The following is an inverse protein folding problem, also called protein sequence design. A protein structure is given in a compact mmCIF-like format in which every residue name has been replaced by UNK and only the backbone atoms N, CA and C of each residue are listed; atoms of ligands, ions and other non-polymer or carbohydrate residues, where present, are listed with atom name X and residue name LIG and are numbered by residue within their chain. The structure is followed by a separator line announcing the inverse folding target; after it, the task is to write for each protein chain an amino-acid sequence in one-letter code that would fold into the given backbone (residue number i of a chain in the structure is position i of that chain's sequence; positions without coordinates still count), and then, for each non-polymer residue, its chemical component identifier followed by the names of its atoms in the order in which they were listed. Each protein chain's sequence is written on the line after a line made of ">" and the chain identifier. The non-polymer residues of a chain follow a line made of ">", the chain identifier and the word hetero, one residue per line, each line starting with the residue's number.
data_IF_589428594303
#
_entry.id   IF_589428594303
#
_cell.length_a   1.000
_cell.length_b   1.000
_cell.length_c   1.000
_cell.angle_alpha   90.00
_cell.angle_beta   90.00
_cell.angle_gamma   90.00
#
_symmetry.space_group_name_H-M   'P 1'
#
loop_
_entity.id
_entity.type
_entity.pdbx_description
1 polymer ?
#
# COMPACT_ATOMS: atom_id res chain seq x y z
N UNK A 1 17.47 -9.60 -25.92
CA UNK A 1 16.41 -9.91 -24.98
C UNK A 1 16.52 -11.07 -24.11
N UNK A 2 17.07 -12.33 -25.04
CA UNK A 2 16.79 -13.62 -24.15
C UNK A 2 18.06 -13.08 -23.12
N UNK A 3 18.98 -12.39 -22.80
CA UNK A 3 20.27 -12.31 -22.67
C UNK A 3 20.05 -10.63 -21.58
N UNK A 4 19.20 -10.11 -21.91
CA UNK A 4 18.53 -9.15 -21.19
C UNK A 4 17.72 -9.42 -20.08
N UNK A 5 16.30 -10.36 -20.22
CA UNK A 5 16.01 -10.85 -19.45
C UNK A 5 17.01 -11.87 -18.34
N UNK A 6 17.72 -13.08 -18.43
CA UNK A 6 18.66 -13.18 -17.63
C UNK A 6 19.37 -12.25 -16.72
N UNK A 7 20.07 -11.48 -17.80
CA UNK A 7 20.55 -10.07 -16.63
C UNK A 7 19.85 -9.70 -16.08
N UNK A 8 18.70 -8.85 -16.11
CA UNK A 8 17.71 -8.22 -15.20
C UNK A 8 16.99 -9.48 -14.37
N UNK A 9 16.91 -10.63 -14.54
CA UNK A 9 16.86 -11.44 -13.04
C UNK A 9 18.51 -11.48 -12.55
N UNK A 10 19.64 -11.75 -12.88
CA UNK A 10 20.23 -11.82 -11.87
C UNK A 10 20.85 -11.15 -11.24
N UNK A 11 20.26 -10.02 -11.61
CA UNK A 11 20.78 -8.11 -11.02
C UNK A 11 19.28 -8.11 -9.85
N UNK A 12 18.34 -8.67 -9.99
CA UNK A 12 17.10 -8.89 -9.02
C UNK A 12 17.77 -9.85 -8.05
N UNK A 13 18.56 -10.86 -8.20
CA UNK A 13 18.73 -11.72 -6.79
C UNK A 13 20.13 -11.01 -6.46
N UNK A 14 21.33 -10.29 -7.21
CA UNK A 14 22.12 -9.49 -6.46
C UNK A 14 21.56 -8.73 -5.70
N UNK A 15 20.99 -7.82 -5.92
CA UNK A 15 19.91 -6.96 -5.31
C UNK A 15 19.64 -7.38 -4.10
N UNK A 16 18.44 -8.56 -4.13
CA UNK A 16 17.95 -9.17 -2.68
C UNK A 16 19.24 -9.75 -2.01
N UNK A 17 20.24 -10.19 -2.20
CA UNK A 17 21.36 -10.43 -1.49
C UNK A 17 22.24 -9.62 -0.60
N UNK A 18 22.42 -8.41 -1.67
CA UNK A 18 23.03 -7.52 -0.70
C UNK A 18 21.92 -6.28 0.15
N UNK A 19 20.79 -6.38 -0.26
CA UNK A 19 19.83 -5.65 0.63
C UNK A 19 19.78 -5.73 1.89
N UNK A 20 20.02 -7.33 2.40
CA UNK A 20 20.02 -7.55 3.33
C UNK A 20 21.41 -7.09 4.29
N UNK A 21 21.72 -6.69 3.96
CA UNK A 21 23.03 -6.00 4.73
C UNK A 21 23.24 -5.42 5.67
N UNK A 22 22.23 -3.93 5.59
CA UNK A 22 22.05 -3.71 6.60
C UNK A 22 21.11 -4.35 7.57
N UNK A 23 21.01 -5.46 7.68
CA UNK A 23 20.45 -5.96 9.17
C UNK A 23 21.40 -6.47 9.98
N UNK A 24 22.62 -6.51 9.71
CA UNK A 24 23.87 -6.65 10.37
C UNK A 24 25.06 -5.89 10.77
N UNK A 25 24.46 -4.43 10.08
CA UNK A 25 25.08 -2.97 10.52
C UNK A 25 25.39 -3.18 12.17
N UNK A 26 26.24 -3.04 12.71
CA UNK A 26 26.38 -3.42 14.04
C UNK A 26 25.54 -1.59 14.74
N UNK A 27 25.70 -0.67 14.09
CA UNK A 27 25.18 0.74 14.18
C UNK A 27 23.40 0.59 14.96
N UNK A 28 22.94 -0.65 13.82
CA UNK A 28 21.54 -1.71 14.51
C UNK A 28 21.43 -1.73 16.15
N UNK A 29 22.88 -2.50 16.85
CA UNK A 29 22.36 -2.73 17.93
C UNK A 29 21.46 -4.21 18.36
N UNK A 30 21.44 -4.65 16.91
CA UNK A 30 20.44 -6.03 16.89
C UNK A 30 21.12 -7.04 17.01
N UNK A 31 20.32 -8.01 18.12
CA UNK A 31 20.65 -8.98 18.26
C UNK A 31 20.92 -10.32 17.11
N UNK A 32 21.18 -11.67 17.59
CA UNK A 32 21.09 -12.32 16.42
C UNK A 32 19.53 -13.12 16.70
N UNK A 33 18.61 -13.01 17.50
CA UNK A 33 16.95 -13.32 17.48
C UNK A 33 17.03 -12.07 16.32
N UNK A 34 16.82 -10.85 16.54
CA UNK A 34 16.43 -9.50 16.00
C UNK A 34 17.17 -9.49 14.33
N UNK A 35 18.20 -9.88 13.97
CA UNK A 35 18.80 -10.31 13.01
C UNK A 35 18.23 -11.30 12.05
N UNK A 36 17.63 -12.57 13.04
CA UNK A 36 16.81 -13.41 11.71
C UNK A 36 15.69 -12.99 11.63
N UNK A 37 14.58 -11.63 12.56
CA UNK A 37 13.77 -11.45 12.26
C UNK A 37 13.66 -10.52 11.14
N UNK A 38 15.11 -9.72 10.89
CA UNK A 38 15.46 -9.06 10.29
C UNK A 38 15.59 -9.66 8.71
N UNK A 39 16.16 -10.97 8.64
CA UNK A 39 16.12 -11.65 7.47
C UNK A 39 14.28 -12.07 6.94
N UNK A 40 13.71 -12.37 8.10
CA UNK A 40 12.06 -12.65 7.64
C UNK A 40 11.51 -12.02 7.24
N UNK A 41 11.99 -10.61 7.78
CA UNK A 41 11.39 -9.14 7.21
C UNK A 41 11.44 -8.68 5.50
N UNK A 42 12.79 -8.95 5.37
CA UNK A 42 13.40 -8.71 4.18
C UNK A 42 12.47 -9.66 3.41
N UNK A 43 12.47 -11.18 3.47
CA UNK A 43 11.38 -11.86 2.57
C UNK A 43 10.12 -11.38 2.22
N UNK A 44 9.65 -10.82 3.31
CA UNK A 44 7.98 -10.01 3.33
C UNK A 44 8.32 -9.09 2.13
N UNK A 45 9.51 -8.45 2.53
CA UNK A 45 9.69 -6.96 1.67
C UNK A 45 10.06 -7.25 -0.13
N UNK A 46 10.50 -8.91 -0.20
CA UNK A 46 10.35 -9.01 -1.28
C UNK A 46 9.24 -10.35 -2.21
N UNK A 47 8.15 -10.40 -1.39
CA UNK A 47 7.45 -10.56 -1.75
C UNK A 47 6.40 -9.62 -2.13
N UNK A 48 6.37 -9.12 -0.91
CA UNK A 48 5.65 -7.83 -1.29
C UNK A 48 5.44 -6.97 -2.55
N UNK A 49 7.32 -6.65 -3.04
CA UNK A 49 7.43 -5.94 -4.17
C UNK A 49 7.10 -7.08 -5.45
N UNK A 50 7.07 -8.31 -5.42
CA UNK A 50 6.75 -9.49 -6.63
C UNK A 50 5.02 -8.94 -6.37
N UNK A 51 4.49 -9.01 -5.41
CA UNK A 51 2.74 -9.10 -5.44
C UNK A 51 2.37 -7.45 -5.97
N UNK A 52 3.05 -6.70 -5.73
CA UNK A 52 2.96 -5.29 -6.32
C UNK A 52 3.10 -4.95 -7.80
N UNK A 53 4.30 -5.25 -7.49
CA UNK A 53 4.67 -4.76 -9.04
C UNK A 53 4.61 -6.17 -10.21
N UNK A 54 4.92 -7.24 -9.97
CA UNK A 54 4.51 -8.10 -10.93
C UNK A 54 3.18 -8.41 -10.83
N UNK A 55 2.18 -9.30 -10.29
CA UNK A 55 1.45 -9.85 -10.11
C UNK A 55 0.32 -9.10 -10.02
N UNK A 56 -0.29 -8.19 -8.91
CA UNK A 56 -0.91 -7.13 -9.03
C UNK A 56 -1.11 -5.63 -9.90
N UNK A 57 -0.27 -5.25 -10.79
CA UNK A 57 0.20 -4.34 -11.54
C UNK A 57 -0.37 -4.01 -12.65
N UNK A 58 -1.47 -5.00 -13.29
CA UNK A 58 -2.57 -4.46 -14.45
C UNK A 58 -3.68 -3.39 -14.17
N UNK A 59 -3.82 -2.32 -14.43
CA UNK A 59 -4.88 -1.00 -14.12
C UNK A 59 -5.65 -1.46 -14.94
N UNK A 60 -5.84 -2.19 -16.35
CA UNK A 60 -6.80 -2.23 -16.95
C UNK A 60 -7.93 -3.79 -16.02
N UNK A 61 -7.02 -4.96 -15.50
CA UNK A 61 -7.86 -5.88 -15.02
C UNK A 61 -7.14 -5.67 -13.05
N UNK A 62 -7.18 -4.43 -13.00
CA UNK A 62 -7.08 -4.35 -11.56
C UNK A 62 -7.84 -5.57 -10.44
N UNK A 63 -7.19 -5.82 -9.65
CA UNK A 63 -7.79 -6.74 -8.16
C UNK A 63 -7.66 -6.20 -6.75
N UNK A 64 -8.28 -5.97 -6.20
CA UNK A 64 -8.42 -6.42 -4.86
C UNK A 64 -7.33 -7.21 -3.84
N UNK A 65 -6.36 -7.26 -4.02
CA UNK A 65 -5.13 -8.08 -3.37
C UNK A 65 -4.88 -7.67 -1.74
N UNK A 66 -5.28 -8.69 -1.37
CA UNK A 66 -4.78 -8.75 0.01
C UNK A 66 -3.58 -8.52 1.05
N UNK A 67 -3.35 -7.46 1.30
CA UNK A 67 -1.62 -7.07 1.85
C UNK A 67 -1.22 -7.81 3.28
N UNK A 68 -1.90 -9.23 2.86
CA UNK A 68 -1.19 -10.11 4.32
C UNK A 68 -0.48 -11.12 3.48
N UNK A 69 0.84 -11.32 4.32
CA UNK A 69 1.25 -11.16 5.38
C UNK A 69 2.32 -10.89 5.95
N UNK A 70 2.46 -9.40 4.49
CA UNK A 70 3.45 -8.30 4.70
C UNK A 70 3.23 -7.39 6.47
N UNK A 71 4.39 -6.61 6.50
CA UNK A 71 4.70 -5.98 7.58
C UNK A 71 4.87 -4.88 7.45
N UNK A 72 4.93 -3.85 7.17
CA UNK A 72 5.78 -2.69 7.14
C UNK A 72 5.22 -1.46 7.43
N UNK A 73 6.02 -0.10 8.15
CA UNK A 73 5.88 0.97 8.08
C UNK A 73 4.38 1.05 9.80
N UNK A 74 4.84 0.05 10.70
CA UNK A 74 4.21 -0.18 11.68
C UNK A 74 2.67 -0.75 11.50
N UNK A 75 2.32 -1.44 10.39
CA UNK A 75 1.24 -2.38 10.37
C UNK A 75 0.60 -2.29 11.81
N UNK A 76 -1.22 -2.06 11.70
CA UNK A 76 -1.92 -1.94 12.85
C UNK A 76 -2.43 -3.35 12.91
N UNK A 77 -2.37 -3.81 13.80
CA UNK A 77 -3.04 -5.80 14.44
C UNK A 77 -4.33 -5.72 14.07
N UNK A 78 -4.62 -4.35 14.10
CA UNK A 78 -6.01 -4.52 14.25
C UNK A 78 -6.75 -3.88 12.70
N UNK A 79 -6.02 -4.08 12.00
CA UNK A 79 -6.92 -3.62 10.65
C UNK A 79 -6.32 -5.26 9.30
N UNK A 80 -7.23 -5.27 8.95
CA UNK A 80 -7.26 -5.64 7.36
C UNK A 80 -6.92 -4.58 6.02
N UNK A 81 -5.94 -5.07 5.24
CA UNK A 81 -5.63 -4.17 4.49
C UNK A 81 -5.72 -4.79 2.86
N UNK A 82 -5.94 -3.99 2.10
CA UNK A 82 -6.39 -4.51 0.50
C UNK A 82 -5.63 -3.55 -0.67
N UNK A 83 -5.02 -3.78 -1.37
CA UNK A 83 -4.62 -2.54 -2.64
C UNK A 83 -5.11 -3.06 -3.78
N UNK A 84 -5.23 -2.05 -4.56
CA UNK A 84 -4.97 -2.33 -6.22
C UNK A 84 -4.61 -1.36 -7.16
N UNK A 85 -3.85 -2.00 -8.22
CA UNK A 85 -3.45 -0.54 -9.22
C UNK A 85 -4.32 0.51 -9.79
N UNK A 86 -4.18 1.58 -9.93
CA UNK A 86 -5.24 2.11 -10.48
C UNK A 86 -4.26 3.50 -11.58
N UNK A 87 -4.96 3.19 -12.49
CA UNK A 87 -4.22 4.81 -13.97
C UNK A 87 -5.53 5.85 -14.26
N UNK A 88 -5.81 6.70 -13.35
CA UNK A 88 -6.90 7.71 -12.98
C UNK A 88 -6.90 8.38 -14.49
N UNK A 89 -6.47 8.23 -15.44
CA UNK A 89 -6.84 8.62 -16.80
C UNK A 89 -7.63 7.48 -17.59
N UNK A 90 -8.78 6.79 -16.34
CA UNK A 90 -9.54 6.07 -16.56
C UNK A 90 -10.89 5.84 -15.33
N UNK A 91 -11.89 5.09 -15.91
CA UNK A 91 -12.98 5.05 -14.45
C UNK A 91 -12.53 3.69 -13.86
N UNK A 92 -12.84 3.91 -12.80
CA UNK A 92 -13.64 2.61 -11.94
C UNK A 92 -14.07 2.57 -11.25
N UNK A 93 -14.55 1.75 -10.62
CA UNK A 93 -15.83 1.40 -9.61
C UNK A 93 -15.45 0.29 -8.78
N UNK A 94 -15.87 0.94 -7.28
CA UNK A 94 -15.92 0.33 -5.77
C UNK A 94 -17.00 0.08 -5.01
N UNK A 95 -17.77 -1.49 -5.38
CA UNK A 95 -18.77 -1.51 -5.21
C UNK A 95 -19.19 -2.42 -3.89
N UNK A 96 -19.83 -2.89 -2.90
CA UNK A 96 -19.54 -3.81 -1.88
C UNK A 96 -20.46 -3.73 -0.68
N UNK A 97 -20.16 -4.22 -0.04
CA UNK A 97 -21.16 -4.62 1.68
C UNK A 97 -20.47 -3.87 2.88
N UNK A 98 -20.60 -2.98 3.71
CA UNK A 98 -20.24 -2.50 4.70
C UNK A 98 -20.93 -3.22 5.93
N UNK A 99 -21.12 -4.57 6.37
CA UNK A 99 -21.67 -4.89 7.27
C UNK A 99 -21.11 -4.40 9.36
N UNK A 100 -20.43 -5.03 9.39
CA UNK A 100 -20.32 -4.99 10.58
C UNK A 100 -18.15 -4.79 11.09
N UNK A 101 -17.53 -4.54 9.94
CA UNK A 101 -16.22 -3.63 10.49
C UNK A 101 -16.67 -2.35 11.23
N UNK A 102 -15.41 -2.01 11.87
CA UNK A 102 -15.85 -0.91 12.67
C UNK A 102 -15.82 0.28 11.94
N UNK A 103 -14.56 0.39 11.55
CA UNK A 103 -13.88 1.21 10.10
C UNK A 103 -13.67 0.80 8.91
N UNK A 104 -14.01 1.34 7.60
CA UNK A 104 -13.23 1.33 6.48
C UNK A 104 -12.94 2.44 6.00
N UNK A 105 -11.66 2.52 5.04
CA UNK A 105 -11.03 3.60 4.89
C UNK A 105 -10.32 3.73 3.37
N UNK A 106 -10.55 4.18 2.93
CA UNK A 106 -10.66 4.48 1.23
C UNK A 106 -9.25 5.59 0.86
N UNK A 107 -8.48 4.81 0.85
CA UNK A 107 -7.31 6.24 -0.06
C UNK A 107 -6.93 5.56 -1.45
N UNK A 108 -6.53 7.08 -2.21
CA UNK A 108 -6.18 6.99 -3.36
C UNK A 108 -4.84 7.73 -3.41
N UNK A 109 -3.41 7.13 -3.74
CA UNK A 109 -2.73 7.37 -2.96
C UNK A 109 -1.01 6.61 -3.80
N UNK A 110 0.06 7.75 -4.13
CA UNK A 110 1.00 6.67 -4.60
C UNK A 110 1.91 5.59 -4.02
N UNK A 111 2.68 4.94 -4.18
CA UNK A 111 3.28 4.02 -3.24
C UNK A 111 4.78 4.38 -3.42
N UNK A 112 5.40 5.81 -3.50
CA UNK A 112 6.66 6.01 -2.83
C UNK A 112 7.62 5.99 -1.77
N UNK A 113 6.86 4.76 -1.05
CA UNK A 113 7.69 4.62 0.07
C UNK A 113 8.94 4.41 -0.02
N UNK A 114 9.92 5.24 0.99
CA UNK A 114 10.86 5.78 0.49
C UNK A 114 12.04 6.12 -0.67
N UNK A 115 11.08 6.72 -1.20
CA UNK A 115 11.37 7.52 -2.67
C UNK A 115 11.23 8.78 -2.30
N UNK A 116 10.26 9.26 -1.39
CA UNK A 116 9.59 10.95 -1.31
C UNK A 116 8.52 10.77 -0.60
N UNK A 117 8.00 12.15 -0.96
CA UNK A 117 6.47 12.41 0.05
C UNK A 117 5.94 11.72 -1.00
N UNK A 118 4.75 10.46 -0.26
CA UNK A 118 3.65 10.32 -0.77
C UNK A 118 2.56 11.32 -0.49
N UNK A 119 2.01 10.90 -2.35
CA UNK A 119 0.56 12.08 -2.52
C UNK A 119 -0.55 11.12 -2.62
N UNK A 120 -1.38 11.97 -1.89
CA UNK A 120 -2.17 10.83 -1.14
C UNK A 120 -3.60 12.22 -2.12
N UNK A 121 -4.60 11.55 -3.23
CA UNK A 121 -5.42 12.69 -3.78
C UNK A 121 -7.08 12.54 -3.54
N UNK A 122 -7.18 11.31 -2.30
CA UNK A 122 -8.14 11.25 -1.70
C UNK A 122 -8.00 10.23 -0.60
N UNK A 123 -8.87 10.81 0.25
CA UNK A 123 -9.13 9.99 2.16
C UNK A 123 -10.29 9.98 1.90
N UNK A 124 -11.24 9.05 2.30
CA UNK A 124 -12.42 8.77 2.66
C UNK A 124 -12.36 7.63 3.74
N UNK A 125 -13.24 7.89 4.97
CA UNK A 125 -14.06 6.93 6.03
C UNK A 125 -15.33 6.53 5.49
N UNK A 126 -15.41 5.48 6.06
CA UNK A 126 -17.33 4.54 5.68
C UNK A 126 -18.16 6.06 6.09
N UNK A 127 -18.20 6.73 7.13
CA UNK A 127 -18.88 8.16 7.26
C UNK A 127 -18.96 9.47 6.22
N UNK A 128 -18.38 9.05 5.28
CA UNK A 128 -18.13 9.75 4.30
C UNK A 128 -19.11 9.37 3.11
N UNK A 129 -19.10 7.95 3.49
CA UNK A 129 -19.77 7.14 1.97
C UNK A 129 -21.26 6.85 2.10
N UNK A 130 -22.21 7.15 0.95
CA UNK A 130 -23.28 6.95 0.71
C UNK A 130 -23.96 5.62 0.95
N UNK A 131 -24.63 5.53 1.76
CA UNK A 131 -25.34 3.90 1.79
C UNK A 131 -26.66 3.85 0.89
N UNK A 132 -26.51 3.23 -0.18
CA UNK A 132 -27.30 3.14 -1.20
C UNK A 132 -28.58 2.16 -0.90
N UNK A 133 -28.50 1.02 0.19
CA UNK A 133 -29.35 0.96 0.99
C UNK A 133 -28.66 -0.72 1.64
N UNK A 134 -29.16 -0.80 3.10
CA UNK A 134 -28.65 -2.04 3.35
C UNK A 134 -27.29 -2.50 3.65
N UNK A 135 -26.15 -1.71 4.04
CA UNK A 135 -25.32 -1.26 3.94
C UNK A 135 -24.25 -1.45 2.42
N UNK A 136 -24.72 -1.35 1.87
CA UNK A 136 -24.20 -1.72 0.12
C UNK A 136 -23.47 0.07 -0.31
N UNK A 137 -22.39 0.04 -0.61
CA UNK A 137 -21.93 1.17 -1.35
C UNK A 137 -21.50 0.93 -2.39
N UNK A 138 -21.51 1.88 -3.47
CA UNK A 138 -21.33 1.82 -4.88
C UNK A 138 -20.52 3.65 -5.32
N UNK A 139 -18.95 3.20 -5.67
CA UNK A 139 -18.20 4.46 -5.63
C UNK A 139 -17.48 4.48 -7.01
N UNK A 140 -17.50 5.75 -7.17
CA UNK A 140 -16.78 5.68 -8.95
C UNK A 140 -15.25 6.71 -8.65
N UNK A 141 -14.58 6.33 -9.10
CA UNK A 141 -13.42 7.22 -9.46
C UNK A 141 -13.25 7.35 -10.97
N UNK A 142 -13.08 8.86 -11.49
CA UNK A 142 -13.43 9.40 -12.27
C UNK A 142 -12.38 10.34 -12.94
N UNK A 143 -11.63 10.24 -13.90
CA UNK A 143 -11.45 12.29 -14.52
C UNK A 143 -12.33 12.68 -14.65
N UNK A 144 -13.53 12.17 -15.24
CA UNK A 144 -14.43 13.32 -15.53
C UNK A 144 -15.32 12.97 -14.74
N UNK A 145 -16.72 14.19 -15.04
CA UNK A 145 -17.66 14.81 -13.89
C UNK A 145 -18.28 13.73 -14.01
N UNK A 146 -19.44 13.48 -13.06
CA UNK A 146 -20.76 12.67 -12.55
C UNK A 146 -21.80 12.60 -13.81
N UNK A 147 -21.69 11.99 -14.52
CA UNK A 147 -23.15 12.25 -15.85
C UNK A 147 -24.83 12.33 -14.92
N UNK A 148 -24.86 12.53 -13.88
CA UNK A 148 -26.01 12.60 -12.83
C UNK A 148 -26.98 11.47 -13.11
N UNK A 149 -26.90 10.27 -13.18
CA UNK A 149 -27.71 9.20 -13.46
C UNK A 149 -26.68 8.11 -12.05
N UNK A 150 -25.75 8.57 -11.20
CA UNK A 150 -25.15 7.59 -10.77
C UNK A 150 -25.92 7.57 -9.07
N UNK A 151 -26.19 6.80 -8.58
CA UNK A 151 -27.01 6.72 -7.04
C UNK A 151 -25.96 6.61 -6.29
N UNK A 152 -24.94 6.56 -6.42
CA UNK A 152 -23.68 5.99 -5.44
C UNK A 152 -22.49 7.52 -5.18
N UNK A 153 -21.82 7.28 -4.51
CA UNK A 153 -20.75 8.11 -4.47
C UNK A 153 -19.91 8.63 -6.03
N UNK A 154 -19.88 9.59 -6.29
CA UNK A 154 -19.01 9.74 -7.48
C UNK A 154 -17.90 10.63 -7.31
N UNK A 155 -16.67 10.58 -7.24
CA UNK A 155 -15.16 11.15 -7.25
C UNK A 155 -14.88 11.66 -8.65
N UNK A 156 -14.67 12.71 -9.02
CA UNK A 156 -14.07 13.07 -10.08
C UNK A 156 -12.79 13.69 -9.58
N UNK A 157 -11.55 12.76 -10.05
CA UNK A 157 -10.02 13.13 -9.69
C UNK A 157 -9.18 13.22 -10.30
N UNK A 158 -8.21 13.76 -9.98
CA UNK A 158 -6.70 14.42 -11.81
C UNK A 158 -6.29 13.14 -12.10
N UNK A 159 -6.04 13.00 -13.37
CA UNK A 159 -5.51 11.97 -14.00
C UNK A 159 -4.33 11.65 -13.52
N UNK A 160 -3.61 10.54 -13.00
CA UNK A 160 -2.12 10.21 -12.20
C UNK A 160 -2.37 8.68 -12.01
N UNK A 161 -1.24 7.77 -12.33
CA UNK A 161 -0.72 6.53 -11.89
C UNK A 161 -1.13 6.69 -10.39
N UNK A 162 -1.61 5.65 -9.63
CA UNK A 162 -1.92 5.41 -8.10
C UNK A 162 -2.21 3.90 -7.87
N UNK A 163 -2.61 4.12 -6.45
CA UNK A 163 -3.29 2.68 -5.92
C UNK A 163 -4.40 3.20 -5.35
N UNK A 164 -5.26 2.44 -5.15
CA UNK A 164 -6.38 2.31 -4.02
C UNK A 164 -5.87 1.40 -2.75
N UNK A 165 -5.74 2.25 -1.66
CA UNK A 165 -5.21 1.42 -0.68
C UNK A 165 -6.70 1.36 0.18
N UNK A 166 -7.01 0.27 0.39
CA UNK A 166 -8.24 -0.37 1.29
C UNK A 166 -8.20 -0.54 3.05
N UNK A 167 -8.14 -0.02 3.93
CA UNK A 167 -8.04 -0.10 5.21
C UNK A 167 -9.55 -0.54 6.28
N UNK A 168 -9.35 -1.75 6.61
CA UNK A 168 -10.58 -2.32 7.62
C UNK A 168 -9.95 -2.63 9.05
N UNK A 169 -10.29 -1.36 10.18
CA UNK A 169 -10.48 -1.56 11.06
C UNK A 169 -11.27 -2.43 12.08
N UNK A 170 -11.19 -2.98 12.79
CA UNK A 170 -11.75 -3.90 13.61
C UNK A 170 -11.49 -3.34 15.37
N UNK A 171 -12.51 -3.53 16.05
CA UNK A 171 -12.69 -3.40 17.65
C UNK A 171 -12.50 -4.62 17.84
N UNK A 172 -13.68 -5.65 17.27
CA UNK A 172 -14.13 -6.73 17.89
C UNK A 172 -13.67 -7.85 17.21
N UNK A 173 -12.55 -8.79 16.70
CA UNK A 173 -11.86 -9.43 15.67
C UNK A 173 -13.11 -10.82 15.78
N UNK A 174 -13.80 -11.04 17.11
CA UNK A 174 -14.72 -12.67 16.93
C UNK A 174 -16.12 -11.68 16.94
N UNK A 175 -16.91 -10.59 16.48
CA UNK A 175 -17.98 -10.22 16.50
C UNK A 175 -17.94 -9.52 14.93
N UNK A 176 -16.84 -8.80 14.15
CA UNK A 176 -16.85 -8.69 13.32
C UNK A 176 -16.43 -9.06 12.03
N UNK A 177 -17.12 -8.52 10.71
CA UNK A 177 -16.46 -9.02 9.60
C UNK A 177 -16.28 -8.50 8.45
N UNK A 178 -14.92 -8.54 8.20
CA UNK A 178 -14.90 -7.35 6.83
C UNK A 178 -15.70 -7.11 5.21
N UNK A 179 -15.82 -5.97 5.33
CA UNK A 179 -16.56 -5.07 4.19
C UNK A 179 -16.31 -6.10 2.84
N UNK A 180 -17.12 -6.27 2.08
CA UNK A 180 -16.76 -7.61 1.09
C UNK A 180 -17.12 -6.82 0.14
N UNK A 181 -15.95 -6.53 -0.62
CA UNK A 181 -15.80 -5.19 -1.73
C UNK A 181 -15.20 -5.69 -3.12
N UNK A 182 -15.91 -5.68 -4.03
CA UNK A 182 -15.27 -5.24 -5.75
C UNK A 182 -15.00 -3.81 -5.91
N UNK A 183 -13.38 -4.32 -7.25
CA UNK A 183 -13.56 -3.36 -7.51
C UNK A 183 -12.96 -3.66 -9.38
N UNK A 184 -13.13 -2.72 -9.96
CA UNK A 184 -13.05 -2.93 -11.53
C UNK A 184 -12.92 -1.66 -12.52
N UNK A 185 -12.39 -1.51 -13.28
CA UNK A 185 -12.07 -0.71 -14.37
C UNK A 185 -13.05 -0.94 -15.35
N UNK A 186 -14.01 0.46 -15.93
CA UNK A 186 -15.16 0.27 -16.39
C UNK A 186 -14.70 0.43 -17.57
N UNK A 187 -13.21 0.58 -18.35
CA UNK A 187 -12.64 1.32 -19.45
C UNK A 187 -11.89 0.49 -19.65
N UNK A 188 -11.14 -0.68 -19.36
CA UNK A 188 -10.23 -1.63 -20.01
C UNK A 188 -10.02 -1.48 -21.53
N UNK A 189 -9.13 -1.28 -21.77
CA UNK A 189 -8.26 -0.83 -23.06
C UNK A 189 -8.72 -1.93 -23.72
N UNK A 190 -8.25 -3.46 -23.80
CA UNK A 190 -8.43 -4.85 -24.47
C UNK A 190 -8.33 -5.69 -22.93
N UNK A 191 -7.86 -7.07 -23.67
CA UNK A 191 -8.20 -8.07 -22.80
C UNK A 191 -6.89 -8.16 -22.23
N UNK A 192 -6.37 -9.10 -21.17
CA UNK A 192 -5.42 -9.57 -20.67
C UNK A 192 -4.15 -9.94 -21.70
N UNK A 193 -3.07 -9.04 -21.74
CA UNK A 193 -1.93 -9.62 -22.49
C UNK A 193 -0.71 -10.24 -21.59
N UNK A 194 -0.16 -11.32 -22.22
CA UNK A 194 0.80 -11.97 -22.19
C UNK A 194 2.02 -10.75 -21.56
N UNK A 195 2.92 -11.54 -21.12
CA UNK A 195 4.07 -10.94 -20.44
C UNK A 195 5.06 -10.10 -21.34
N UNK A 196 5.26 -8.96 -21.76
CA UNK A 196 6.29 -8.18 -22.06
C UNK A 196 7.29 -8.49 -22.13
N UNK A 197 8.66 -9.14 -22.86
CA UNK A 197 9.60 -9.31 -22.22
C UNK A 197 10.71 -7.88 -21.76
N UNK A 198 10.40 -6.87 -22.10
CA UNK A 198 11.18 -5.66 -22.02
C UNK A 198 10.62 -5.19 -20.66
N UNK A 199 9.16 -4.70 -20.38
CA UNK A 199 8.29 -4.41 -19.23
C UNK A 199 8.59 -5.67 -18.23
N UNK A 200 9.07 -6.51 -18.40
CA UNK A 200 9.60 -7.77 -17.48
C UNK A 200 10.72 -7.22 -16.31
N UNK A 201 11.59 -6.63 -17.77
CA UNK A 201 12.80 -6.50 -16.90
C UNK A 201 12.89 -5.40 -16.15
N UNK A 202 12.15 -4.37 -16.36
CA UNK A 202 11.63 -3.24 -16.07
C UNK A 202 10.84 -3.26 -14.61
N UNK A 203 9.95 -4.03 -14.56
CA UNK A 203 9.30 -4.57 -13.48
C UNK A 203 10.29 -5.65 -12.00
N UNK A 204 11.71 -6.39 -13.04
CA UNK A 204 12.26 -6.77 -11.80
C UNK A 204 13.40 -5.65 -11.41
N UNK A 205 13.40 -4.11 -12.46
CA UNK A 205 14.80 -3.63 -11.75
C UNK A 205 13.52 -2.85 -10.66
N UNK A 206 12.54 -2.39 -11.08
CA UNK A 206 11.73 -1.94 -9.24
C UNK A 206 11.37 -2.66 -8.32
N UNK A 207 10.97 -3.91 -8.63
CA UNK A 207 11.12 -4.84 -7.64
C UNK A 207 12.25 -4.96 -6.78
N UNK A 208 14.17 -5.35 -7.33
CA UNK A 208 15.15 -4.92 -6.88
C UNK A 208 15.03 -3.56 -5.89
N UNK A 209 14.17 -2.39 -6.81
CA UNK A 209 14.52 -1.58 -6.15
C UNK A 209 13.46 -0.84 -4.82
N UNK A 210 12.65 -1.28 -4.90
CA UNK A 210 11.39 -1.75 -3.35
C UNK A 210 11.84 -2.54 -2.24
N UNK A 211 12.79 -4.08 -3.06
CA UNK A 211 12.99 -4.51 -1.75
C UNK A 211 14.54 -3.82 -1.28
N UNK A 212 15.28 -3.04 -1.44
CA UNK A 212 16.48 -2.50 -0.94
C UNK A 212 16.25 -0.95 -0.19
N UNK A 213 15.02 -0.42 -0.89
CA UNK A 213 14.93 0.94 -0.50
C UNK A 213 14.08 1.08 0.71
N UNK A 214 12.69 0.15 0.72
CA UNK A 214 11.33 0.49 1.69
C UNK A 214 12.33 -0.03 3.07
N UNK A 215 12.77 -1.28 3.63
CA UNK A 215 13.45 -1.39 4.80
C UNK A 215 14.25 -1.16 5.34
N UNK A 216 15.43 -0.37 4.44
CA UNK A 216 16.11 0.39 4.81
C UNK A 216 15.65 2.07 5.18
N UNK A 217 14.35 2.50 4.43
CA UNK A 217 13.87 3.70 5.25
C UNK A 217 13.37 3.06 6.77
N UNK A 218 12.25 2.70 6.89
CA UNK A 218 11.89 2.13 7.92
C UNK A 218 13.06 1.87 9.31
N UNK A 219 13.81 0.87 8.42
CA UNK A 219 15.27 1.15 10.01
C UNK A 219 15.89 2.26 10.25
N UNK A 220 16.39 3.20 8.98
CA UNK A 220 16.68 4.85 9.37
C UNK A 220 15.72 5.38 10.33
N UNK A 221 14.51 5.46 9.90
CA UNK A 221 13.46 5.83 10.32
C UNK A 221 13.34 5.67 12.36
N UNK A 222 13.64 4.20 12.62
CA UNK A 222 13.63 3.91 13.80
C UNK A 222 14.63 4.22 14.94
N UNK A 223 15.89 4.28 14.01
CA UNK A 223 17.52 4.46 14.26
C UNK A 223 17.67 6.14 14.64
N UNK A 224 16.66 7.36 13.27
CA UNK A 224 16.38 8.64 14.22
C UNK A 224 15.51 8.65 15.39
N UNK A 225 14.78 7.76 15.30
CA UNK A 225 14.29 8.13 16.84
C UNK A 225 15.05 7.86 18.23
N UNK A 226 15.77 6.76 18.25
CA UNK A 226 16.74 6.56 19.30
C UNK A 226 18.36 7.98 19.05
N UNK A 227 18.23 8.05 18.24
CA UNK A 227 19.47 9.10 17.91
C UNK A 227 18.76 10.51 18.68
N UNK A 228 17.02 10.84 18.47
CA UNK A 228 16.84 12.20 19.18
C UNK A 228 16.47 11.55 20.64
N UNK A 229 16.66 10.41 21.67
CA UNK A 229 16.20 10.05 22.90
C UNK A 229 14.80 9.83 23.23
N UNK A 230 14.52 9.30 21.79
CA UNK A 230 12.69 9.47 21.94
C UNK A 230 12.55 7.83 22.93
N UNK A 231 13.03 7.47 22.96
CA UNK A 231 12.56 6.03 23.53
C UNK A 231 12.27 6.09 24.92
N UNK A 232 11.55 4.99 25.25
CA UNK A 232 10.38 4.60 26.23
C UNK A 232 9.69 6.56 26.08
N UNK A 233 9.48 6.97 25.35
CA UNK A 233 8.70 8.25 25.48
C UNK A 233 7.90 8.48 24.85
N UNK A 234 6.38 9.29 24.72
CA UNK A 234 5.45 9.22 23.52
C UNK A 234 5.84 10.90 24.26
N UNK A 235 6.50 11.96 24.51
CA UNK A 235 6.53 12.95 25.10
C UNK A 235 6.92 13.64 23.66
N UNK A 236 7.43 13.57 22.56
CA UNK A 236 7.57 14.14 21.17
C UNK A 236 5.91 14.24 20.58
N UNK A 237 5.01 13.33 20.63
CA UNK A 237 3.93 13.05 20.55
C UNK A 237 2.87 14.41 20.63
N UNK A 238 2.94 14.64 19.05
CA UNK A 238 2.02 16.49 19.31
C UNK A 238 0.68 16.00 20.45
N UNK A 239 0.09 16.70 21.23
CA UNK A 239 -1.30 16.40 21.66
C UNK A 239 -2.26 16.79 20.92
N UNK A 240 -1.89 17.76 19.46
CA UNK A 240 -2.59 17.80 18.19
C UNK A 240 -2.52 16.74 17.03
N UNK A 241 -3.55 15.94 16.33
CA UNK A 241 -3.28 15.33 15.27
C UNK A 241 -2.49 16.26 14.32
N UNK A 242 -1.23 15.85 13.88
CA UNK A 242 -0.08 16.15 12.70
C UNK A 242 -0.38 14.91 11.71
N UNK A 243 -0.77 15.99 10.26
CA UNK A 243 -1.06 14.81 8.87
C UNK A 243 0.29 13.85 8.81
N UNK A 244 0.23 12.77 8.41
CA UNK A 244 1.28 11.29 8.30
C UNK A 244 0.86 11.30 6.54
N UNK A 245 0.48 11.87 5.62
CA UNK A 245 0.07 11.61 4.56
C UNK A 245 1.13 11.35 3.53
N UNK A 246 1.78 12.01 3.99
CA UNK A 246 3.28 12.20 3.42
C UNK A 246 4.23 10.86 3.53
N UNK A 247 3.44 10.34 4.46
CA UNK A 247 4.47 9.02 4.90
C UNK A 247 3.19 7.79 4.84
N UNK A 248 1.97 7.91 3.87
CA UNK A 248 0.90 7.25 3.42
C UNK A 248 0.06 7.02 4.75
N UNK A 249 -0.01 7.67 5.66
CA UNK A 249 -0.84 7.73 7.06
C UNK A 249 -2.60 8.53 6.05
N UNK A 250 -3.74 7.89 6.95
CA UNK A 250 -4.62 8.26 6.71
C UNK A 250 -4.73 9.40 7.03
N UNK A 251 -5.31 10.23 6.84
CA UNK A 251 -5.90 11.56 7.12
C UNK A 251 -7.07 11.66 8.32
N UNK A 252 -7.39 10.45 8.63
CA UNK A 252 -8.64 10.11 9.54
C UNK A 252 -7.71 9.41 10.67
N UNK A 253 -6.99 9.34 11.19
CA UNK A 253 -5.73 9.03 12.07
C UNK A 253 -4.67 9.70 13.10
N UNK A 254 -4.45 9.48 14.00
CA UNK A 254 -3.51 10.20 14.91
C UNK A 254 -2.14 9.13 14.74
N UNK A 255 -1.04 9.33 15.11
CA UNK A 255 0.04 8.57 14.48
C UNK A 255 1.18 8.80 16.43
N UNK A 256 0.91 7.82 16.70
CA UNK A 256 2.73 8.11 17.93
C UNK A 256 2.95 6.87 18.20
N UNK A 257 4.85 7.17 18.54
CA UNK A 257 5.80 6.07 18.93
C UNK A 257 6.29 6.23 20.16
N UNK A 258 7.41 5.28 20.21
CA UNK A 258 7.88 5.65 21.12
C UNK A 258 9.46 4.36 21.52
#
# INVERSE_FOLDING_TARGET
>A
MDNDLRASWNRLCDTLKESADYIFDPDNGADASEQAEGLRHQLRMFYWATDRILENSDTDHPELGWTYPFKVGQDNPDALYQSAPVDLNRTYRLTGRIDTVRYLGLSLMDYSFGRGKITQLLDLGSPDLTDIGGGRIDVVFSPDPDPGDHIGDWFQVEPIECRLFVRQFFSDWAAESHAELYFECLDPSGPPSRLDPVRTCELFDEAAREVDTVPKFWTEFAGNQRNRGQINSFDHVPPQKVSQSAQGGSEKQSYGQC
#
